data_IF_581931083893
#
_entry.id   IF_581931083893
#
_cell.length_a   1.000
_cell.length_b   1.000
_cell.length_c   1.000
_cell.angle_alpha   90.00
_cell.angle_beta   90.00
_cell.angle_gamma   90.00
#
_symmetry.space_group_name_H-M   'P 1'
#
loop_
_entity.id
_entity.type
_entity.pdbx_description
1 polymer ?
#
# COMPACT_ATOMS: atom_id res chain seq x y z
N UNK A 1 -7.38 -10.27 6.71
CA UNK A 1 -5.84 -10.69 6.49
C UNK A 1 -4.59 -11.66 7.19
N UNK A 2 -4.14 -12.49 6.75
CA UNK A 2 -3.64 -13.38 8.08
C UNK A 2 -2.57 -12.85 8.49
N UNK A 3 -1.93 -12.75 9.86
CA UNK A 3 -0.93 -11.75 10.28
C UNK A 3 0.07 -13.08 11.03
N UNK A 4 1.22 -12.81 10.53
CA UNK A 4 2.21 -13.77 10.93
C UNK A 4 3.10 -12.83 11.92
N UNK A 5 3.58 -13.72 13.12
CA UNK A 5 4.29 -13.20 14.45
C UNK A 5 5.32 -13.22 14.13
N UNK A 6 6.51 -12.51 14.02
CA UNK A 6 7.53 -13.02 13.69
C UNK A 6 8.27 -12.84 15.22
N UNK A 7 9.47 -13.76 16.18
CA UNK A 7 9.66 -13.32 17.01
C UNK A 7 11.49 -13.46 17.20
N UNK A 8 12.04 -11.95 17.49
CA UNK A 8 13.52 -11.53 16.90
C UNK A 8 14.71 -12.73 17.73
N UNK A 9 14.14 -13.47 18.19
CA UNK A 9 14.92 -14.30 19.48
C UNK A 9 14.94 -15.46 18.92
N UNK A 10 14.68 -16.00 17.58
CA UNK A 10 14.78 -17.37 16.45
C UNK A 10 15.34 -17.24 15.22
N UNK A 11 15.80 -16.87 14.47
CA UNK A 11 15.83 -16.81 12.66
C UNK A 11 14.92 -17.41 12.30
N UNK A 12 13.81 -16.85 11.74
CA UNK A 12 12.75 -17.32 10.59
C UNK A 12 12.78 -16.89 9.50
N UNK A 13 11.78 -18.00 8.80
CA UNK A 13 12.11 -17.49 7.42
C UNK A 13 10.33 -17.44 6.91
N UNK A 14 9.97 -15.90 6.49
CA UNK A 14 8.63 -15.83 6.05
C UNK A 14 8.37 -15.77 4.88
N UNK A 15 7.29 -15.91 4.71
CA UNK A 15 6.80 -15.95 2.62
C UNK A 15 5.94 -14.57 2.94
N UNK A 16 5.80 -13.37 2.21
CA UNK A 16 4.75 -12.23 2.32
C UNK A 16 4.13 -12.62 0.90
N UNK A 17 3.10 -13.01 0.46
CA UNK A 17 2.52 -13.01 -0.79
C UNK A 17 1.94 -11.48 -0.98
N UNK A 18 1.82 -11.33 -2.38
CA UNK A 18 1.84 -9.74 -2.78
C UNK A 18 0.34 -10.29 -3.56
N UNK A 19 -0.13 -10.95 -3.62
CA UNK A 19 -1.18 -11.93 -4.15
C UNK A 19 -2.53 -11.44 -3.99
N UNK A 20 -4.52 -11.86 -3.78
CA UNK A 20 -5.31 -11.67 -3.31
C UNK A 20 -5.31 -12.19 -1.96
N UNK A 21 -4.74 -12.78 -1.36
CA UNK A 21 -4.44 -13.70 -0.02
C UNK A 21 -3.33 -12.38 1.04
N UNK A 22 -2.86 -11.50 0.93
CA UNK A 22 -2.22 -10.80 1.31
C UNK A 22 -1.99 -10.99 2.92
N UNK A 23 -0.15 -11.61 3.34
CA UNK A 23 -0.07 -11.60 3.75
C UNK A 23 0.86 -10.32 4.98
N UNK A 24 0.36 -9.83 6.62
CA UNK A 24 1.14 -9.35 6.70
C UNK A 24 1.94 -10.30 8.06
N UNK A 25 3.39 -9.53 7.86
CA UNK A 25 4.27 -10.13 8.95
C UNK A 25 4.07 -8.86 10.12
N UNK A 26 4.44 -9.35 11.65
CA UNK A 26 4.24 -8.51 12.40
C UNK A 26 5.54 -8.90 13.53
N UNK A 27 6.57 -7.47 13.48
CA UNK A 27 7.36 -7.98 14.17
C UNK A 27 7.17 -7.06 15.72
N UNK A 28 6.64 -7.62 16.61
CA UNK A 28 6.93 -6.50 18.07
C UNK A 28 8.17 -5.94 18.51
N UNK A 29 8.07 -5.30 19.05
CA UNK A 29 9.44 -4.48 19.49
C UNK A 29 8.99 -4.22 21.52
N UNK A 30 7.89 -3.87 21.76
CA UNK A 30 7.18 -4.07 23.03
C UNK A 30 5.55 -4.60 23.13
N UNK A 31 4.95 -4.72 23.83
CA UNK A 31 3.91 -4.51 24.33
C UNK A 31 2.79 -3.99 23.72
N UNK A 32 3.45 -2.46 23.19
CA UNK A 32 2.30 -1.60 22.21
C UNK A 32 3.05 -1.19 20.96
N UNK A 33 4.32 -1.62 21.05
CA UNK A 33 4.63 -0.88 19.56
C UNK A 33 5.38 -2.19 18.52
N UNK A 34 5.64 -1.64 17.57
CA UNK A 34 5.57 -3.12 16.41
C UNK A 34 5.99 -2.72 15.25
N UNK A 35 6.32 -3.36 14.13
CA UNK A 35 6.10 -2.93 12.88
C UNK A 35 5.27 -4.16 12.17
N UNK A 36 4.56 -3.46 11.27
CA UNK A 36 4.13 -4.46 10.27
C UNK A 36 4.64 -4.01 8.78
N UNK A 37 5.14 -5.75 8.23
CA UNK A 37 5.64 -5.59 7.02
C UNK A 37 4.81 -6.58 6.15
N UNK A 38 4.42 -5.73 4.56
CA UNK A 38 3.95 -6.04 3.64
C UNK A 38 4.30 -6.44 2.49
N UNK A 39 4.53 -6.73 1.44
CA UNK A 39 4.44 -6.86 -0.14
C UNK A 39 3.63 -6.60 -0.60
N UNK A 40 4.14 -5.50 -1.25
CA UNK A 40 2.45 -4.73 -1.65
C UNK A 40 3.12 -4.91 -3.55
N UNK A 41 2.56 -5.50 -4.65
CA UNK A 41 2.83 -4.85 -5.83
C UNK A 41 1.89 -3.68 -6.40
N UNK A 42 2.16 -2.84 -7.41
CA UNK A 42 1.77 -1.89 -7.89
C UNK A 42 1.32 -2.21 -9.87
N UNK A 43 1.23 -3.24 -9.77
CA UNK A 43 0.60 -3.33 -11.34
C UNK A 43 -0.72 -3.72 -11.04
N UNK A 44 -0.97 -2.94 -12.52
CA UNK A 44 -2.36 -2.67 -12.54
C UNK A 44 -2.97 -4.21 -13.60
N UNK A 45 -1.99 -4.62 -14.40
CA UNK A 45 -2.40 -5.99 -15.01
C UNK A 45 -0.62 -6.62 -14.66
N UNK A 46 -0.98 -8.21 -14.87
CA UNK A 46 0.02 -8.84 -14.37
C UNK A 46 1.18 -8.41 -15.06
N UNK A 47 2.24 -8.42 -14.30
CA UNK A 47 3.64 -7.57 -14.44
C UNK A 47 3.72 -6.22 -15.30
N UNK A 48 2.57 -5.70 -14.82
CA UNK A 48 2.55 -4.24 -15.69
C UNK A 48 1.86 -3.10 -14.36
N UNK A 49 3.14 -1.87 -14.03
CA UNK A 49 2.65 -1.36 -13.53
C UNK A 49 1.97 -0.19 -14.20
N UNK A 50 1.45 0.87 -13.72
CA UNK A 50 0.17 1.93 -14.15
C UNK A 50 1.02 2.91 -14.98
N UNK A 51 2.57 3.27 -14.29
CA UNK A 51 3.74 3.67 -14.76
C UNK A 51 4.07 3.36 -16.74
N UNK A 52 4.13 2.02 -16.24
CA UNK A 52 4.72 1.61 -17.78
C UNK A 52 3.30 1.33 -18.69
N UNK A 53 2.59 1.32 -18.34
CA UNK A 53 1.15 1.60 -19.10
C UNK A 53 1.20 2.74 -19.91
N UNK A 54 1.50 4.03 -18.75
CA UNK A 54 1.39 5.43 -19.52
C UNK A 54 2.67 5.56 -20.14
N UNK A 55 3.85 5.28 -20.04
CA UNK A 55 4.88 5.31 -20.97
C UNK A 55 4.43 4.40 -22.45
N UNK A 56 3.96 3.74 -22.67
CA UNK A 56 3.35 3.12 -23.83
C UNK A 56 2.44 3.83 -24.58
N UNK A 57 1.32 4.42 -24.14
CA UNK A 57 0.97 5.29 -24.18
C UNK A 57 1.34 6.31 -24.64
N UNK A 58 2.75 7.30 -24.18
CA UNK A 58 2.83 8.45 -24.60
C UNK A 58 3.82 8.05 -25.85
N UNK A 59 4.33 6.75 -26.16
CA UNK A 59 5.78 6.15 -27.04
C UNK A 59 4.39 5.89 -28.86
N UNK A 60 3.15 5.96 -27.92
CA UNK A 60 2.18 5.81 -29.15
C UNK A 60 1.63 7.08 -29.66
N UNK A 61 1.69 7.81 -28.50
CA UNK A 61 0.77 9.55 -29.09
C UNK A 61 1.25 10.15 -28.74
N UNK A 62 2.30 10.37 -28.15
CA UNK A 62 3.32 11.72 -27.74
C UNK A 62 2.78 12.44 -26.37
N UNK A 63 1.72 11.85 -25.93
CA UNK A 63 1.02 12.52 -24.75
C UNK A 63 1.25 11.57 -23.67
N UNK A 64 1.26 12.27 -22.48
CA UNK A 64 1.67 11.65 -21.31
C UNK A 64 0.11 10.90 -20.29
N UNK A 65 -0.72 10.34 -20.60
CA UNK A 65 -1.74 10.21 -20.20
C UNK A 65 -2.25 10.17 -18.73
N UNK A 66 -3.17 10.75 -18.16
CA UNK A 66 -3.44 10.88 -16.81
C UNK A 66 -3.52 9.31 -16.02
N UNK A 67 -3.17 9.28 -14.52
CA UNK A 67 -3.41 7.79 -14.36
C UNK A 67 -5.41 7.24 -14.03
N UNK A 68 -6.07 8.56 -14.05
CA UNK A 68 -7.79 8.31 -13.77
C UNK A 68 -7.95 7.84 -15.45
N UNK A 69 -7.31 8.30 -16.47
CA UNK A 69 -7.73 7.72 -17.80
C UNK A 69 -7.23 6.42 -18.21
N UNK A 70 -6.25 6.20 -17.63
CA UNK A 70 -5.53 4.65 -17.68
C UNK A 70 -6.75 3.13 -16.44
N UNK A 71 -7.28 4.13 -15.73
CA UNK A 71 -7.59 3.68 -14.70
C UNK A 71 -9.37 3.28 -15.18
N UNK A 72 -9.61 4.63 -15.91
CA UNK A 72 -11.24 4.14 -16.77
C UNK A 72 -11.52 3.31 -17.66
N UNK A 73 -10.53 2.82 -18.22
CA UNK A 73 -10.37 2.08 -19.66
C UNK A 73 -10.16 0.39 -19.28
N UNK A 74 -9.53 0.50 -18.01
CA UNK A 74 -8.79 -1.20 -17.66
C UNK A 74 -10.20 -2.08 -17.11
N UNK A 75 -9.86 -3.10 -17.23
CA UNK A 75 -10.89 -4.36 -16.83
C UNK A 75 -10.57 -4.33 -15.14
N UNK A 76 -10.88 -5.04 -14.35
CA UNK A 76 -11.17 -5.13 -13.60
C UNK A 76 -11.46 -4.31 -12.09
N UNK A 77 -11.77 -2.81 -12.89
CA UNK A 77 -12.62 -1.91 -11.84
C UNK A 77 -14.00 -2.07 -11.89
N UNK A 78 -14.25 -1.68 -10.76
CA UNK A 78 -16.09 -1.47 -10.61
C UNK A 78 -16.46 -0.08 -10.73
N UNK A 79 -16.92 0.53 -11.27
CA UNK A 79 -17.62 1.94 -10.96
C UNK A 79 -19.26 2.02 -10.81
N UNK A 80 -19.80 2.63 -10.23
CA UNK A 80 -20.94 3.31 -10.41
C UNK A 80 -22.00 3.74 -10.97
N UNK A 81 -22.80 3.98 -10.89
CA UNK A 81 -23.82 4.75 -12.09
C UNK A 81 -23.37 6.51 -12.27
N UNK A 82 -22.81 6.67 -11.27
CA UNK A 82 -21.95 7.98 -11.72
C UNK A 82 -20.19 7.89 -12.59
N UNK A 83 -20.14 6.82 -12.47
CA UNK A 83 -18.17 6.80 -13.01
C UNK A 83 -17.39 7.00 -11.83
N UNK A 84 -17.94 6.57 -11.15
CA UNK A 84 -16.84 6.80 -9.90
C UNK A 84 -16.53 5.15 -9.34
N UNK A 85 -15.19 4.94 -9.38
CA UNK A 85 -14.69 3.96 -8.65
C UNK A 85 -14.77 3.46 -7.50
N UNK A 86 -15.56 2.04 -7.23
CA UNK A 86 -15.77 1.47 -6.29
C UNK A 86 -15.05 1.02 -5.58
N UNK A 87 -14.58 -0.16 -6.31
CA UNK A 87 -13.76 -1.37 -6.17
C UNK A 87 -12.85 -1.32 -7.05
N UNK A 88 -11.40 -1.91 -6.96
CA UNK A 88 -10.43 -1.97 -7.66
C UNK A 88 -9.84 -3.59 -7.28
N UNK A 89 -9.15 -4.29 -8.31
CA UNK A 89 -8.52 -5.65 -7.44
C UNK A 89 -7.34 -5.33 -6.87
N UNK A 90 -6.12 -4.08 -7.32
CA UNK A 90 -5.13 -4.24 -6.67
C UNK A 90 -4.85 -2.77 -6.00
N UNK A 91 -5.59 -2.65 -4.84
CA UNK A 91 -5.63 -1.08 -4.37
C UNK A 91 -4.22 -0.19 -3.94
N UNK A 92 -3.02 -1.18 -4.26
CA UNK A 92 -1.41 -0.95 -4.29
C UNK A 92 -0.80 -0.12 -5.64
N UNK A 93 -2.40 -0.06 -6.69
CA UNK A 93 -1.73 0.49 -8.08
C UNK A 93 -1.19 2.04 -7.72
N UNK A 94 -1.45 2.59 -6.98
CA UNK A 94 -1.27 4.09 -6.46
C UNK A 94 0.63 4.55 -6.42
N UNK A 95 0.58 3.19 -5.62
CA UNK A 95 2.04 2.50 -5.02
C UNK A 95 3.29 3.21 -6.14
N UNK A 96 5.02 3.80 -6.13
CA UNK A 96 5.20 4.63 -6.79
C UNK A 96 6.38 3.06 -7.40
N UNK A 97 6.28 2.22 -6.87
CA UNK A 97 7.04 0.64 -6.76
C UNK A 97 6.25 -0.39 -6.21
N UNK A 98 6.64 -1.96 -6.65
CA UNK A 98 6.34 -3.02 -5.89
C UNK A 98 7.31 -2.93 -4.82
N UNK A 99 7.35 -3.69 -4.11
CA UNK A 99 8.17 -4.00 -2.77
C UNK A 99 7.13 -4.79 -1.49
N UNK A 100 8.58 -4.34 -0.60
CA UNK A 100 8.07 -4.66 1.04
C UNK A 100 7.93 -2.94 1.49
N UNK A 101 6.68 -2.83 2.50
CA UNK A 101 6.14 -2.02 3.15
C UNK A 101 5.82 -2.05 4.12
N UNK A 102 6.91 -0.69 4.92
CA UNK A 102 6.81 -1.10 6.72
C UNK A 102 6.63 0.04 7.32
N UNK A 103 5.44 -0.34 7.99
CA UNK A 103 4.82 0.23 9.09
C UNK A 103 5.07 0.42 10.19
N UNK A 104 5.58 1.47 10.93
CA UNK A 104 5.73 1.82 13.16
C UNK A 104 4.57 1.66 13.33
N UNK A 105 3.85 1.39 13.87
CA UNK A 105 3.12 1.18 14.81
C UNK A 105 3.53 1.25 16.19
N UNK A 106 2.46 2.74 17.09
CA UNK A 106 2.93 2.67 18.28
C UNK A 106 1.29 2.97 19.07
N UNK A 107 1.07 1.98 19.34
CA UNK A 107 -0.72 2.20 20.09
C UNK A 107 -0.47 2.63 21.16
N UNK A 108 0.50 3.59 21.84
CA UNK A 108 0.30 4.12 23.05
C UNK A 108 0.35 5.68 22.48
N UNK A 109 0.85 6.03 21.03
CA UNK A 109 0.39 7.24 20.74
C UNK A 109 -0.94 7.27 20.42
N UNK A 110 -1.06 5.94 19.56
CA UNK A 110 -2.19 6.22 18.93
C UNK A 110 -3.74 6.50 20.15
N UNK A 111 -3.76 5.77 21.48
CA UNK A 111 -4.27 5.45 21.88
C UNK A 111 -4.56 6.93 23.00
N UNK A 112 -3.42 7.51 23.00
CA UNK A 112 -2.81 9.00 23.73
C UNK A 112 -3.65 10.23 22.92
N UNK A 113 -3.77 10.08 21.33
CA UNK A 113 -3.99 11.10 20.60
C UNK A 113 -5.38 10.46 20.15
N UNK A 114 -6.10 9.62 20.05
CA UNK A 114 -7.31 8.90 19.44
C UNK A 114 -8.53 10.25 19.99
N UNK A 115 -8.06 10.52 21.07
CA UNK A 115 -9.67 11.20 21.79
C UNK A 115 -9.27 13.07 20.93
N UNK A 116 -8.87 12.88 20.94
CA UNK A 116 -8.72 14.52 19.80
C UNK A 116 -8.57 14.62 18.62
N UNK A 117 -8.84 13.57 18.38
CA UNK A 117 -8.26 13.47 16.46
C UNK A 117 -6.96 14.00 15.90
N UNK A 118 -5.89 13.54 16.88
CA UNK A 118 -4.31 14.24 16.24
C UNK A 118 -3.55 13.09 16.18
N UNK A 119 -3.79 11.94 15.81
CA UNK A 119 -3.01 10.61 15.68
C UNK A 119 -1.60 11.19 14.97
N UNK A 120 -1.87 11.76 13.85
CA UNK A 120 -1.02 12.09 12.71
C UNK A 120 -0.67 13.76 12.97
N UNK A 121 -1.08 14.47 13.98
CA UNK A 121 -1.02 15.72 13.74
C UNK A 121 0.48 16.27 13.94
N UNK A 122 1.44 16.03 14.40
CA UNK A 122 2.89 16.25 14.90
C UNK A 122 3.52 15.82 13.29
N UNK A 123 3.55 14.70 12.55
CA UNK A 123 4.52 14.24 11.57
C UNK A 123 4.91 15.34 10.82
N UNK A 124 3.92 16.23 10.13
CA UNK A 124 4.11 17.42 9.37
C UNK A 124 5.13 18.33 10.25
N UNK A 125 4.79 18.54 11.40
CA UNK A 125 5.40 19.45 12.12
C UNK A 125 7.29 18.83 12.78
N UNK A 126 7.61 17.48 12.39
CA UNK A 126 8.48 17.11 12.85
C UNK A 126 9.58 16.72 11.90
N UNK A 127 9.24 16.70 10.49
CA UNK A 127 9.84 16.20 9.45
C UNK A 127 10.45 15.04 9.21
N UNK A 128 9.42 14.27 9.67
CA UNK A 128 9.39 12.52 9.38
C UNK A 128 10.25 12.91 7.99
N UNK A 129 11.42 12.04 7.75
CA UNK A 129 11.97 11.24 6.63
C UNK A 129 11.30 10.37 6.50
N UNK A 130 10.69 10.06 5.59
CA UNK A 130 9.92 8.84 4.57
C UNK A 130 11.08 8.17 4.17
#
# INVERSE_FOLDING_TARGET
VPVISIFYKKPQKVYLSSAEKNSIAKIPINDTEYFLIENRNNWYREEVSIDSARLKVWELTGSYPNYINILFDSTGIVKNEYGVVTDIDNYSIGLPASGLLFWHIDEKIISDKISSYQINAEIELKGVDL
#
